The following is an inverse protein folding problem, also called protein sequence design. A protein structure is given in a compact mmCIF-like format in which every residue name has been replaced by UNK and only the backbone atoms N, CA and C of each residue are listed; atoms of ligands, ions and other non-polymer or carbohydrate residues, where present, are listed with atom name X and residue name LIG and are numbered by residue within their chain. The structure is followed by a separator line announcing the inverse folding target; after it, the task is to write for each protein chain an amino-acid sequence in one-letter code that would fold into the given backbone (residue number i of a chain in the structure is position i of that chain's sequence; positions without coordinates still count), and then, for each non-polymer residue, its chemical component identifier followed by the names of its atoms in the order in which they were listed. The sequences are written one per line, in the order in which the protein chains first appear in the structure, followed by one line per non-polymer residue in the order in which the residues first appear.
data_IF_649208794353
#
_entry.id   IF_649208794353
#
_cell.length_a   1.000
_cell.length_b   1.000
_cell.length_c   1.000
_cell.angle_alpha   90.00
_cell.angle_beta   90.00
_cell.angle_gamma   90.00
#
_symmetry.space_group_name_H-M   'P 1'
#
loop_
_entity.id
_entity.type
_entity.pdbx_description
1 polymer ?
#
# COMPACT_ATOMS: atom_id res chain seq x y z
N UNK A 1 13.72 -59.61 -33.67
CA UNK A 1 14.77 -60.50 -32.53
C UNK A 1 15.43 -58.98 -32.06
N UNK A 2 15.49 -58.97 -30.98
CA UNK A 2 16.16 -58.10 -29.90
C UNK A 2 17.03 -57.53 -29.59
N UNK A 3 17.92 -56.28 -30.16
CA UNK A 3 18.95 -55.24 -29.75
C UNK A 3 19.20 -54.31 -28.45
N UNK A 4 18.24 -54.05 -27.24
CA UNK A 4 18.43 -53.45 -26.97
C UNK A 4 19.95 -53.06 -26.00
N UNK A 5 20.26 -51.58 -26.75
CA UNK A 5 21.37 -50.66 -26.12
C UNK A 5 21.37 -50.22 -25.05
N UNK A 6 21.52 -50.54 -23.80
CA UNK A 6 21.68 -50.12 -22.29
C UNK A 6 22.75 -49.17 -22.45
N UNK A 7 22.20 -47.68 -22.51
CA UNK A 7 23.39 -46.58 -21.85
C UNK A 7 23.54 -46.90 -20.17
N UNK A 8 24.55 -46.89 -19.97
CA UNK A 8 25.52 -47.15 -19.18
C UNK A 8 25.16 -45.84 -18.12
N UNK A 9 24.79 -45.84 -16.91
CA UNK A 9 24.17 -44.83 -15.87
C UNK A 9 25.26 -45.06 -14.42
N UNK A 10 25.55 -43.77 -14.49
CA UNK A 10 27.32 -43.31 -13.74
C UNK A 10 26.07 -43.72 -12.38
N UNK A 11 26.69 -44.28 -10.83
CA UNK A 11 26.14 -43.88 -9.73
C UNK A 11 26.83 -42.68 -9.58
N UNK A 12 25.82 -41.45 -9.19
CA UNK A 12 26.21 -40.38 -8.46
C UNK A 12 26.29 -41.33 -6.81
N UNK A 13 27.09 -41.06 -6.30
CA UNK A 13 27.36 -41.49 -4.69
C UNK A 13 26.66 -40.19 -3.93
N UNK A 14 25.44 -40.36 -2.98
CA UNK A 14 25.05 -39.50 -2.46
C UNK A 14 25.66 -39.81 -1.05
N UNK A 15 27.06 -39.18 -0.27
CA UNK A 15 27.53 -39.37 0.45
C UNK A 15 28.11 -38.02 0.65
N UNK A 16 26.72 -36.74 1.40
CA UNK A 16 27.21 -35.81 2.26
C UNK A 16 26.25 -35.48 3.06
N UNK A 17 26.27 -36.72 4.07
CA UNK A 17 25.46 -35.80 5.22
C UNK A 17 25.08 -34.59 5.58
N UNK A 18 24.10 -34.18 5.39
CA UNK A 18 23.26 -32.61 5.86
C UNK A 18 22.98 -32.75 7.24
N UNK A 19 24.28 -32.60 7.97
CA UNK A 19 23.94 -32.25 9.29
C UNK A 19 23.63 -30.97 9.04
N UNK A 20 22.38 -30.17 8.49
CA UNK A 20 21.81 -28.98 9.00
C UNK A 20 21.67 -28.77 10.83
N UNK A 21 22.51 -28.24 11.49
CA UNK A 21 22.26 -27.94 12.75
C UNK A 21 21.33 -26.66 13.24
N UNK A 22 20.15 -26.66 13.04
CA UNK A 22 18.99 -26.81 13.14
C UNK A 22 19.44 -25.79 14.85
N UNK A 23 20.15 -24.64 14.53
CA UNK A 23 20.38 -23.99 16.02
C UNK A 23 19.46 -22.99 15.42
N UNK A 24 18.12 -23.08 15.91
CA UNK A 24 17.05 -21.99 15.71
C UNK A 24 17.79 -20.95 17.22
N UNK A 25 18.40 -20.05 16.65
CA UNK A 25 18.60 -18.70 17.68
C UNK A 25 17.19 -18.16 17.73
N UNK A 26 16.66 -18.55 19.42
CA UNK A 26 15.59 -17.73 19.54
C UNK A 26 16.14 -16.00 20.31
N UNK A 27 15.30 -15.64 18.78
CA UNK A 27 16.09 -14.20 19.45
C UNK A 27 15.39 -13.73 20.84
N UNK A 28 16.16 -13.01 21.17
CA UNK A 28 16.25 -12.74 22.72
C UNK A 28 14.23 -12.13 22.42
N UNK A 29 13.24 -12.41 23.41
CA UNK A 29 12.14 -11.75 24.06
C UNK A 29 12.22 -10.30 23.90
N UNK A 30 12.90 -9.98 24.62
CA UNK A 30 13.03 -8.77 24.87
C UNK A 30 13.08 -7.64 23.96
N UNK A 31 13.55 -7.66 22.76
CA UNK A 31 13.61 -7.51 21.45
C UNK A 31 12.02 -8.16 20.64
N UNK A 32 11.66 -8.81 21.00
CA UNK A 32 10.13 -9.10 20.30
C UNK A 32 9.42 -8.02 21.17
N UNK A 33 9.39 -7.65 22.34
CA UNK A 33 8.54 -6.96 23.39
C UNK A 33 8.59 -5.36 22.75
N UNK A 34 9.86 -4.85 22.79
CA UNK A 34 10.11 -3.39 22.16
C UNK A 34 9.91 -3.61 20.54
N UNK A 35 9.91 -4.62 19.74
CA UNK A 35 9.53 -4.11 18.34
C UNK A 35 7.73 -4.13 18.19
N UNK A 36 7.28 -4.82 19.16
CA UNK A 36 5.80 -4.80 19.71
C UNK A 36 5.35 -3.66 20.12
N UNK A 37 5.92 -3.05 20.79
CA UNK A 37 5.58 -1.86 21.20
C UNK A 37 5.60 -0.84 20.06
N UNK A 38 7.02 -0.86 19.67
CA UNK A 38 7.14 -0.02 18.41
C UNK A 38 6.05 -0.01 17.14
N UNK A 39 5.62 -1.11 16.72
CA UNK A 39 4.75 -1.19 16.25
C UNK A 39 3.09 -1.04 16.89
N UNK A 40 2.98 -1.17 17.91
CA UNK A 40 1.31 -0.63 18.63
C UNK A 40 1.77 0.18 18.53
N UNK A 41 2.68 1.13 19.06
CA UNK A 41 2.97 2.85 18.69
C UNK A 41 2.51 3.27 17.42
N UNK A 42 3.52 2.77 16.36
CA UNK A 42 3.05 2.97 14.89
C UNK A 42 1.59 2.66 14.69
N UNK A 43 0.78 1.53 14.88
CA UNK A 43 -0.32 1.71 14.65
C UNK A 43 -1.42 2.48 15.69
N UNK A 44 -1.31 2.48 16.45
CA UNK A 44 -2.02 3.94 17.08
C UNK A 44 -2.08 5.40 16.91
N UNK A 45 -0.22 5.50 16.05
CA UNK A 45 -0.22 6.80 15.61
C UNK A 45 -1.17 6.89 13.91
N UNK A 46 -1.04 5.77 13.56
CA UNK A 46 -1.92 5.29 12.31
C UNK A 46 -3.12 5.64 12.25
N UNK A 47 -3.77 5.08 13.67
CA UNK A 47 -5.41 5.40 13.92
C UNK A 47 -5.76 6.89 13.87
N UNK A 48 -5.12 7.61 13.50
CA UNK A 48 -5.44 8.82 13.52
C UNK A 48 -5.82 9.65 11.99
N UNK A 49 -6.87 9.28 11.67
CA UNK A 49 -7.16 10.17 9.63
C UNK A 49 -7.63 11.03 10.01
N UNK A 50 -7.30 11.96 8.75
CA UNK A 50 -8.25 13.24 8.40
C UNK A 50 -9.15 13.09 7.71
N UNK A 51 -10.80 13.06 7.26
CA UNK A 51 -11.63 12.90 6.63
C UNK A 51 -11.81 13.97 6.01
N UNK A 52 -12.16 14.14 4.73
CA UNK A 52 -12.24 15.10 3.22
C UNK A 52 -13.59 14.64 2.63
N UNK A 53 -14.41 15.67 2.52
CA UNK A 53 -15.41 15.21 2.10
C UNK A 53 -15.97 16.49 0.76
N UNK A 54 -16.07 15.77 -0.27
CA UNK A 54 -15.87 15.69 -2.05
C UNK A 54 -17.16 15.97 -2.47
N UNK A 55 -18.00 16.89 -3.55
CA UNK A 55 -18.92 16.41 -4.07
C UNK A 55 -17.89 16.85 -5.55
N UNK A 56 -18.34 15.72 -6.23
CA UNK A 56 -17.60 15.63 -7.56
C UNK A 56 -18.79 15.91 -8.45
N UNK A 57 -19.19 16.73 -9.23
CA UNK A 57 -20.17 16.11 -10.22
C UNK A 57 -20.15 15.09 -11.67
N UNK A 58 -20.29 14.40 -11.44
CA UNK A 58 -20.10 13.54 -13.46
C UNK A 58 -19.53 14.17 -14.13
N UNK A 59 -18.62 13.40 -14.95
CA UNK A 59 -17.78 13.80 -15.72
C UNK A 59 -17.12 14.91 -15.90
N UNK A 60 -16.97 15.64 -14.43
CA UNK A 60 -15.95 16.67 -13.72
C UNK A 60 -14.59 16.12 -14.37
N UNK A 61 -14.27 17.10 -14.79
CA UNK A 61 -12.39 17.28 -15.40
C UNK A 61 -11.23 17.73 -14.42
N UNK A 62 -10.40 17.09 -14.20
CA UNK A 62 -9.10 18.39 -13.56
C UNK A 62 -7.95 18.09 -14.49
N UNK A 63 -6.91 19.19 -14.14
CA UNK A 63 -5.82 19.08 -14.21
C UNK A 63 -4.49 17.57 -14.39
N UNK A 64 -4.45 17.03 -14.93
CA UNK A 64 -3.70 16.06 -14.25
C UNK A 64 -2.33 16.18 -13.46
N UNK A 65 -2.28 14.64 -13.06
CA UNK A 65 -0.71 15.36 -12.20
C UNK A 65 0.62 15.49 -12.71
N UNK A 66 1.21 17.11 -12.91
CA UNK A 66 2.57 17.44 -13.75
C UNK A 66 2.21 18.78 -14.25
N UNK A 67 3.52 19.00 -14.59
CA UNK A 67 3.46 20.53 -15.41
C UNK A 67 2.53 20.08 -17.03
N UNK A 68 2.42 19.16 -17.85
CA UNK A 68 2.46 19.33 -19.17
C UNK A 68 1.06 17.67 -19.19
N UNK A 69 0.46 17.89 -18.04
CA UNK A 69 -0.60 16.79 -17.68
C UNK A 69 -1.69 17.07 -18.42
N UNK A 70 -2.25 16.17 -19.28
CA UNK A 70 -3.69 16.05 -20.28
C UNK A 70 -4.82 16.60 -18.91
N UNK A 71 -5.95 16.86 -19.39
CA UNK A 71 -7.06 16.82 -18.28
C UNK A 71 -7.38 15.53 -17.69
N UNK A 72 -8.30 15.16 -17.09
CA UNK A 72 -8.41 14.01 -16.71
C UNK A 72 -9.76 13.91 -15.57
N UNK A 73 -10.48 12.90 -15.65
CA UNK A 73 -11.51 12.48 -14.74
C UNK A 73 -11.05 12.87 -13.01
N UNK A 74 -11.71 13.54 -12.39
CA UNK A 74 -11.41 13.80 -11.25
C UNK A 74 -11.40 13.15 -10.15
N UNK A 75 -12.90 12.27 -10.18
CA UNK A 75 -13.49 10.89 -9.59
C UNK A 75 -11.89 10.57 -9.43
N UNK A 76 -11.50 9.77 -10.71
CA UNK A 76 -10.28 8.79 -11.14
C UNK A 76 -8.78 9.41 -10.09
N UNK A 77 -9.08 10.75 -10.66
CA UNK A 77 -7.58 11.19 -9.93
C UNK A 77 -7.27 11.24 -8.19
N UNK A 78 -8.77 11.47 -7.93
CA UNK A 78 -8.65 11.43 -6.56
C UNK A 78 -8.31 10.20 -6.02
N UNK A 79 -8.73 9.25 -6.52
CA UNK A 79 -9.27 7.75 -6.58
C UNK A 79 -7.36 6.97 -6.68
N UNK A 80 -6.71 8.40 -7.93
CA UNK A 80 -5.46 7.71 -7.38
C UNK A 80 -4.32 8.41 -6.71
N UNK A 81 -4.97 9.91 -6.11
CA UNK A 81 -3.65 10.19 -4.60
C UNK A 81 -4.61 8.95 -3.35
N UNK A 82 -5.72 8.99 -3.32
CA UNK A 82 -5.48 8.03 -2.72
C UNK A 82 -5.23 6.59 -2.48
N UNK A 83 -5.07 5.85 -3.52
CA UNK A 83 -3.83 5.09 -3.51
C UNK A 83 -2.23 5.20 -2.96
N UNK A 84 -1.81 6.72 -3.69
CA UNK A 84 -0.61 6.53 -3.20
C UNK A 84 0.19 7.38 -1.80
N UNK A 85 -1.11 7.65 -1.08
CA UNK A 85 -1.45 7.98 0.05
C UNK A 85 -1.76 6.90 0.94
N UNK A 86 -2.40 5.83 0.66
CA UNK A 86 -2.56 4.90 1.62
C UNK A 86 -3.87 5.43 2.71
N UNK A 87 -4.91 6.05 1.65
CA UNK A 87 -6.38 6.23 2.25
C UNK A 87 -7.38 5.49 1.94
N UNK A 88 -8.33 5.25 2.45
CA UNK A 88 -9.62 5.35 1.79
C UNK A 88 -10.53 5.71 1.50
N UNK A 89 -11.65 5.18 0.57
CA UNK A 89 -12.61 5.77 -0.35
C UNK A 89 -14.34 5.09 0.62
N UNK A 90 -14.86 6.50 0.72
CA UNK A 90 -15.92 5.85 1.20
C UNK A 90 -17.07 6.92 0.00
N UNK A 91 -18.34 6.19 0.41
CA UNK A 91 -19.65 7.22 -0.05
C UNK A 91 -20.40 7.15 0.82
N UNK A 92 -20.86 8.86 0.61
CA UNK A 92 -22.00 9.47 1.93
C UNK A 92 -23.05 10.23 0.80
N UNK A 93 -24.47 10.57 1.18
CA UNK A 93 -25.43 11.08 0.57
C UNK A 93 -24.80 12.40 -0.42
N UNK A 94 -24.63 12.41 -1.60
CA UNK A 94 -24.55 13.40 -2.65
C UNK A 94 -22.92 13.66 -2.62
N UNK A 95 -21.69 12.61 -2.11
CA UNK A 95 -20.16 12.41 -2.14
C UNK A 95 -19.78 11.70 -1.80
N UNK A 96 -18.16 12.27 -2.14
CA UNK A 96 -17.30 11.16 -1.37
C UNK A 96 -16.36 11.46 -0.59
N UNK A 97 -16.25 10.69 0.77
CA UNK A 97 -15.60 10.43 1.85
C UNK A 97 -14.31 9.85 1.86
N UNK A 98 -13.39 10.85 1.73
CA UNK A 98 -11.98 10.39 1.93
C UNK A 98 -11.42 10.20 3.22
N UNK A 99 -10.76 8.83 3.64
CA UNK A 99 -10.04 8.93 4.83
C UNK A 99 -8.31 9.07 4.76
N UNK A 100 -7.52 9.75 5.52
CA UNK A 100 -5.93 9.83 4.62
C UNK A 100 -5.55 10.01 6.22
N UNK A 101 -4.50 8.47 6.25
CA UNK A 101 -3.62 8.54 8.06
C UNK A 101 -2.92 10.08 8.22
N UNK A 102 -3.20 10.71 9.06
CA UNK A 102 -2.63 11.86 9.58
C UNK A 102 -1.09 12.20 8.85
N UNK A 103 -0.44 10.77 9.19
CA UNK A 103 1.23 11.10 8.35
C UNK A 103 1.27 11.25 7.28
N UNK A 104 0.31 10.88 6.47
CA UNK A 104 0.03 11.38 4.77
C UNK A 104 -0.86 11.91 4.32
N UNK A 105 -1.30 13.20 5.27
CA UNK A 105 -2.38 14.60 5.54
C UNK A 105 -1.83 15.28 4.21
N UNK A 106 -0.41 16.11 4.39
CA UNK A 106 0.09 16.96 3.83
C UNK A 106 0.73 16.45 2.40
N UNK A 107 0.94 15.26 2.23
CA UNK A 107 1.27 14.73 1.07
C UNK A 107 0.02 14.36 0.21
N UNK A 108 -1.17 13.89 0.86
CA UNK A 108 -2.52 14.30 -0.02
C UNK A 108 -2.94 15.46 -0.48
N UNK A 109 -2.70 16.87 0.18
CA UNK A 109 -2.90 18.17 0.04
C UNK A 109 -2.41 18.49 -1.23
N UNK A 110 -1.11 18.43 -0.77
CA UNK A 110 0.05 18.57 -2.15
C UNK A 110 -0.79 18.45 -3.51
N UNK A 111 -0.76 17.03 -3.64
CA UNK A 111 -0.86 16.36 -4.64
C UNK A 111 -2.88 16.20 -5.26
N UNK A 112 -3.70 16.49 -4.23
CA UNK A 112 -4.99 16.79 -4.50
C UNK A 112 -5.22 17.81 -4.18
N UNK A 113 -3.71 19.18 -4.08
CA UNK A 113 -4.75 20.41 -4.48
C UNK A 113 -6.04 20.77 -5.24
N UNK A 114 -5.38 21.00 -6.41
CA UNK A 114 -6.51 21.27 -7.36
C UNK A 114 -8.15 20.74 -6.74
N UNK A 115 -7.92 19.35 -6.59
CA UNK A 115 -9.02 18.89 -6.10
C UNK A 115 -9.93 18.92 -4.82
N UNK A 116 -9.13 19.81 -4.34
CA UNK A 116 -9.53 20.44 -2.66
C UNK A 116 -9.53 21.92 -2.58
N UNK A 117 -9.28 22.46 -4.02
CA UNK A 117 -9.90 23.68 -3.87
C UNK A 117 -10.81 24.09 -4.95
N UNK A 118 -11.53 23.15 -5.86
CA UNK A 118 -12.56 22.91 -6.43
C UNK A 118 -14.13 22.25 -5.95
N UNK A 119 -13.49 21.13 -5.57
CA UNK A 119 -14.94 20.58 -4.93
C UNK A 119 -14.99 19.88 -3.55
N UNK A 120 -13.91 20.58 -2.90
CA UNK A 120 -14.02 19.90 -0.70
C UNK A 120 -14.87 20.80 -0.24
N UNK A 121 -15.89 20.01 0.41
CA UNK A 121 -16.86 21.05 0.79
C UNK A 121 -16.89 20.94 2.42
N UNK A 122 -16.19 19.78 2.90
CA UNK A 122 -15.57 19.91 4.75
C UNK A 122 -14.39 18.72 4.67
N UNK A 123 -14.23 19.46 6.08
CA UNK A 123 -12.91 18.46 6.32
C UNK A 123 -12.97 18.44 7.61
N UNK A 124 -12.13 17.15 8.54
CA UNK A 124 -11.95 17.38 9.97
C UNK A 124 -10.93 16.11 10.82
N UNK A 125 -10.45 16.27 11.50
CA UNK A 125 -9.71 14.70 12.30
C UNK A 125 -10.16 14.17 13.03
#
# INVERSE_FOLDING_TARGET
MNKRSSAKAAPLAFEDDLAVETSAEILDLEGVAERRERFVAHAAAASKVVVYAFVIPPGATVSGLGPDAEPRDARGQLELMIALTGGALGKFPGGLTVRIPVAAAARFEELAKTLIETFLVSWGV
#
